data_IF_605852290495
#
_entry.id   IF_605852290495
#
_cell.length_a   1.000
_cell.length_b   1.000
_cell.length_c   1.000
_cell.angle_alpha   90.00
_cell.angle_beta   90.00
_cell.angle_gamma   90.00
#
_symmetry.space_group_name_H-M   'P 1'
#
loop_
_entity.id
_entity.type
_entity.pdbx_description
1 polymer ?
#
# COMPACT_ATOMS: atom_id res chain seq x y z
N UNK A 1 0.05 71.58 21.54
CA UNK A 1 -0.25 70.80 20.75
C UNK A 1 0.31 69.91 20.07
N UNK A 2 0.77 68.39 20.19
CA UNK A 2 1.14 67.04 19.81
C UNK A 2 -0.11 66.22 19.63
N UNK A 3 -0.59 66.22 18.72
CA UNK A 3 -1.50 65.17 17.97
C UNK A 3 -1.48 63.55 18.69
N UNK A 4 -2.22 63.15 18.41
CA UNK A 4 -2.56 61.52 18.66
C UNK A 4 -2.01 60.80 17.44
N UNK A 5 -1.60 59.69 17.39
CA UNK A 5 -1.28 58.95 16.33
C UNK A 5 -2.60 57.46 16.49
N UNK A 6 -3.15 57.53 15.08
CA UNK A 6 -4.30 56.73 15.55
C UNK A 6 -3.25 54.94 15.26
N UNK A 7 -4.12 53.95 16.21
CA UNK A 7 -3.55 52.67 16.32
C UNK A 7 -3.23 51.93 15.02
N UNK A 8 -1.73 51.03 15.29
CA UNK A 8 -1.42 50.26 14.13
C UNK A 8 -2.40 49.05 14.54
N UNK A 9 -2.68 48.84 13.34
CA UNK A 9 -3.64 47.10 13.05
C UNK A 9 -2.98 46.24 14.10
N UNK A 10 -3.55 44.98 14.98
CA UNK A 10 -2.86 44.34 15.61
C UNK A 10 -2.90 43.26 14.61
N UNK A 11 -1.64 41.91 14.42
CA UNK A 11 -1.00 41.45 13.77
C UNK A 11 -2.45 40.34 13.66
N UNK A 12 -3.21 39.90 12.35
CA UNK A 12 -4.21 39.04 12.50
C UNK A 12 -3.52 37.44 12.41
N UNK A 13 -4.48 36.78 12.88
CA UNK A 13 -4.33 35.71 13.86
C UNK A 13 -3.24 34.19 12.70
N UNK A 14 -1.99 34.45 13.23
CA UNK A 14 -1.30 33.37 12.20
C UNK A 14 -2.18 32.05 11.98
N UNK A 15 -2.86 31.65 13.03
CA UNK A 15 -3.38 30.19 13.19
C UNK A 15 -4.62 30.16 12.20
N UNK A 16 -5.16 30.86 11.51
CA UNK A 16 -5.68 31.20 10.86
C UNK A 16 -5.16 31.14 9.11
N UNK A 17 -3.92 32.00 9.14
CA UNK A 17 -3.50 31.50 7.76
C UNK A 17 -2.65 30.31 7.69
N UNK A 18 -2.22 29.79 8.78
CA UNK A 18 -1.88 28.47 8.43
C UNK A 18 -2.68 27.47 7.97
N UNK A 19 -4.28 27.33 8.64
CA UNK A 19 -5.00 26.51 8.02
C UNK A 19 -5.55 26.53 6.75
N UNK A 20 -5.61 27.81 6.74
CA UNK A 20 -6.05 28.38 4.31
C UNK A 20 -5.06 27.24 4.38
N UNK A 21 -3.38 27.93 4.45
CA UNK A 21 -2.23 26.98 3.61
C UNK A 21 -2.15 25.68 3.72
N UNK A 22 -2.97 25.12 4.11
CA UNK A 22 -3.04 23.52 4.67
C UNK A 22 -4.12 23.01 3.84
N UNK A 23 -5.30 23.55 4.05
CA UNK A 23 -6.24 23.66 3.15
C UNK A 23 -5.76 23.84 1.41
N UNK A 24 -4.93 24.67 1.03
CA UNK A 24 -4.69 24.91 -0.41
C UNK A 24 -3.45 23.97 -0.83
N UNK A 25 -3.28 23.31 0.44
CA UNK A 25 -1.62 22.63 0.02
C UNK A 25 -2.98 20.81 -0.06
N UNK A 26 -3.64 20.38 0.30
CA UNK A 26 -4.38 19.24 0.43
C UNK A 26 -5.28 19.40 -0.66
N UNK A 27 -6.00 20.50 -1.08
CA UNK A 27 -6.50 20.87 -2.45
C UNK A 27 -5.85 20.20 -3.75
N UNK A 28 -4.43 21.03 -3.33
CA UNK A 28 -3.68 20.97 -4.54
C UNK A 28 -2.93 19.55 -4.92
N UNK A 29 -3.31 18.64 -4.01
CA UNK A 29 -2.30 17.62 -3.63
C UNK A 29 -3.29 16.43 -4.45
N UNK A 30 -4.69 16.71 -4.63
CA UNK A 30 -5.80 15.91 -4.58
C UNK A 30 -6.51 16.37 -6.36
N UNK A 31 -5.23 17.10 -6.73
CA UNK A 31 -5.98 17.91 -8.00
C UNK A 31 -7.18 18.27 -8.96
N UNK A 32 -7.64 18.88 -7.44
CA UNK A 32 -9.26 19.92 -7.81
C UNK A 32 -8.62 21.33 -7.69
N UNK A 33 -8.35 21.43 -8.84
CA UNK A 33 -8.70 23.27 -9.01
C UNK A 33 -9.68 23.77 -8.66
N UNK A 34 -9.86 24.77 -7.96
CA UNK A 34 -10.67 25.25 -7.40
C UNK A 34 -10.33 26.83 -7.62
N UNK A 35 -10.46 27.47 -8.24
CA UNK A 35 -10.68 29.13 -8.65
C UNK A 35 -11.14 29.62 -7.70
N UNK A 36 -10.86 29.59 -6.16
CA UNK A 36 -11.75 30.48 -5.63
C UNK A 36 -11.20 31.82 -5.68
N UNK A 37 -12.13 32.87 -6.16
CA UNK A 37 -11.81 34.45 -6.44
C UNK A 37 -11.17 35.35 -5.34
N UNK A 38 -10.13 35.95 -5.09
CA UNK A 38 -9.28 36.43 -4.27
C UNK A 38 -10.74 37.33 -3.46
N UNK A 39 -11.71 37.97 -4.05
CA UNK A 39 -12.96 38.43 -3.39
C UNK A 39 -14.02 37.71 -2.44
N UNK A 40 -13.94 35.99 -3.00
CA UNK A 40 -14.62 35.56 -1.56
C UNK A 40 -13.73 34.94 -0.83
N UNK A 41 -12.76 34.90 -0.64
CA UNK A 41 -11.17 35.26 0.47
C UNK A 41 -11.53 36.17 1.81
N UNK A 42 -12.45 37.08 1.44
CA UNK A 42 -12.29 38.51 2.02
C UNK A 42 -13.56 38.42 2.67
N UNK A 43 -14.50 37.88 1.92
CA UNK A 43 -15.68 37.75 2.83
C UNK A 43 -15.79 36.31 4.36
N UNK A 44 -15.13 35.26 4.01
CA UNK A 44 -14.70 34.40 4.62
C UNK A 44 -14.22 34.85 5.97
N UNK A 45 -13.75 36.03 5.72
CA UNK A 45 -12.68 36.64 7.32
C UNK A 45 -13.81 36.77 8.72
N UNK A 46 -15.42 36.93 8.26
CA UNK A 46 -15.76 36.84 9.48
C UNK A 46 -16.74 36.04 10.40
N UNK A 47 -16.45 34.89 9.38
CA UNK A 47 -17.47 33.51 9.94
C UNK A 47 -16.73 32.03 10.19
N UNK A 48 -16.09 32.16 11.62
CA UNK A 48 -15.41 30.45 11.91
C UNK A 48 -16.58 29.84 11.23
N UNK A 49 -17.86 29.92 11.48
CA UNK A 49 -18.94 28.79 11.71
C UNK A 49 -18.84 28.20 10.22
N UNK A 50 -18.79 29.18 9.28
CA UNK A 50 -19.27 28.99 7.57
C UNK A 50 -17.84 27.90 7.23
N UNK A 51 -16.18 28.50 7.91
CA UNK A 51 -15.24 27.90 7.46
C UNK A 51 -15.22 26.32 7.99
N UNK A 52 -15.69 26.13 8.96
CA UNK A 52 -15.82 24.89 9.67
C UNK A 52 -16.66 24.12 9.19
N UNK A 53 -17.77 24.92 8.73
CA UNK A 53 -18.80 23.50 7.63
C UNK A 53 -18.41 23.57 6.24
N UNK A 54 -17.66 24.47 5.59
CA UNK A 54 -17.02 24.52 4.31
C UNK A 54 -15.67 23.06 4.44
N UNK A 55 -14.81 23.08 5.62
CA UNK A 55 -14.08 22.32 5.85
C UNK A 55 -14.77 20.76 5.83
N UNK A 56 -16.00 20.23 6.76
CA UNK A 56 -16.29 19.11 6.46
C UNK A 56 -17.59 19.05 5.86
N UNK A 57 -17.48 19.58 4.90
CA UNK A 57 -18.48 19.56 3.46
C UNK A 57 -17.09 18.91 2.82
N UNK A 58 -15.64 19.53 2.42
CA UNK A 58 -14.98 19.05 1.86
C UNK A 58 -13.92 17.69 2.13
N UNK A 59 -14.30 17.12 3.85
CA UNK A 59 -14.16 16.20 4.27
C UNK A 59 -14.98 14.95 3.87
N UNK A 60 -16.21 15.33 4.03
CA UNK A 60 -16.92 14.59 3.67
C UNK A 60 -17.21 14.21 1.83
N UNK A 61 -16.67 15.22 0.88
CA UNK A 61 -16.52 15.17 -0.35
C UNK A 61 -15.13 14.03 -0.87
N UNK A 62 -14.44 14.06 0.32
CA UNK A 62 -12.65 13.42 -0.37
C UNK A 62 -13.35 11.98 0.51
N UNK A 63 -14.04 11.84 1.47
CA UNK A 63 -14.49 10.54 1.41
C UNK A 63 -15.28 9.83 0.35
N UNK A 64 -16.34 10.53 0.22
CA UNK A 64 -17.37 10.13 -0.72
C UNK A 64 -16.10 9.69 -2.02
N UNK A 65 -15.10 10.28 -2.46
CA UNK A 65 -14.33 9.99 -3.55
C UNK A 65 -13.69 8.70 -3.33
N UNK A 66 -13.03 8.16 -2.14
CA UNK A 66 -12.11 7.20 -1.61
C UNK A 66 -13.02 6.17 -1.55
N UNK A 67 -14.11 6.30 -1.25
CA UNK A 67 -15.87 4.93 -1.49
C UNK A 67 -15.87 4.70 -3.14
N UNK A 68 -15.59 5.79 -3.72
CA UNK A 68 -15.87 5.33 -5.08
C UNK A 68 -14.69 5.03 -5.70
N UNK A 69 -13.90 5.27 -5.36
CA UNK A 69 -12.36 4.48 -6.24
C UNK A 69 -12.43 3.04 -5.71
N UNK A 70 -13.08 2.98 -4.14
CA UNK A 70 -13.01 1.48 -3.76
C UNK A 70 -13.92 0.43 -4.57
N UNK A 71 -15.33 1.24 -5.07
CA UNK A 71 -15.99 0.69 -5.24
C UNK A 71 -15.59 0.35 -7.07
N UNK A 72 -14.79 1.19 -7.73
CA UNK A 72 -14.78 0.97 -9.16
C UNK A 72 -12.91 -0.21 -9.01
N UNK A 73 -12.48 0.06 -7.96
CA UNK A 73 -11.43 -0.91 -7.83
C UNK A 73 -12.37 -2.92 -7.92
N UNK A 74 -13.33 -2.57 -6.69
CA UNK A 74 -13.97 -3.56 -6.79
C UNK A 74 -14.63 -4.31 -8.34
N UNK A 75 -14.97 -3.18 -8.80
CA UNK A 75 -15.79 -3.50 -10.16
C UNK A 75 -15.18 -3.85 -11.02
N UNK A 76 -13.73 -3.89 -10.95
CA UNK A 76 -12.34 -3.87 -12.01
C UNK A 76 -12.31 -5.43 -11.65
N UNK A 77 -12.06 -5.32 -10.71
CA UNK A 77 -12.20 -7.07 -10.23
C UNK A 77 -12.74 -8.20 -10.74
N UNK A 78 -13.88 -7.56 -10.44
CA UNK A 78 -15.04 -8.62 -10.58
C UNK A 78 -15.42 -8.39 -12.17
N UNK A 79 -15.26 -7.79 -12.59
CA UNK A 79 -15.18 -7.59 -14.34
C UNK A 79 -14.07 -8.68 -14.93
N UNK A 80 -12.68 -8.25 -14.66
CA UNK A 80 -11.81 -9.74 -14.77
C UNK A 80 -12.28 -10.64 -14.43
N UNK A 81 -12.55 -11.20 -13.35
CA UNK A 81 -13.05 -12.09 -12.80
C UNK A 81 -14.05 -13.48 -13.94
N UNK A 82 -15.03 -12.14 -14.06
CA UNK A 82 -16.56 -12.67 -14.59
C UNK A 82 -15.99 -13.06 -16.61
N UNK A 83 -14.80 -11.88 -17.01
CA UNK A 83 -13.68 -12.68 -18.28
C UNK A 83 -13.37 -13.31 -18.28
N UNK A 84 -12.81 -13.74 -17.63
CA UNK A 84 -12.13 -15.18 -17.04
C UNK A 84 -13.25 -16.90 -17.10
N UNK A 85 -13.98 -16.44 -16.31
CA UNK A 85 -15.11 -17.39 -16.49
C UNK A 85 -15.76 -17.38 -17.83
N UNK A 86 -15.74 -16.72 -18.05
CA UNK A 86 -16.12 -17.03 -19.77
C UNK A 86 -15.77 -17.39 -21.01
N UNK A 87 -14.48 -17.32 -20.48
CA UNK A 87 -13.59 -17.93 -21.45
C UNK A 87 -13.11 -19.61 -21.03
N UNK A 88 -13.56 -19.79 -19.63
CA UNK A 88 -13.08 -21.31 -19.35
C UNK A 88 -14.86 -21.52 -19.80
N UNK A 89 -15.48 -20.99 -19.53
CA UNK A 89 -16.99 -21.53 -20.11
C UNK A 89 -17.12 -22.25 -21.14
N UNK A 90 -16.52 -20.59 -22.58
CA UNK A 90 -16.35 -21.15 -23.67
C UNK A 90 -15.62 -22.29 -24.37
N UNK A 91 -14.68 -22.68 -23.38
CA UNK A 91 -13.38 -23.74 -23.81
C UNK A 91 -14.46 -24.96 -23.43
N UNK A 92 -14.63 -25.02 -22.43
CA UNK A 92 -15.68 -26.32 -22.06
C UNK A 92 -16.32 -26.63 -22.90
N UNK A 93 -17.57 -25.54 -23.51
CA UNK A 93 -18.44 -26.13 -24.85
C UNK A 93 -17.72 -26.56 -25.20
N UNK A 94 -16.88 -25.97 -26.27
CA UNK A 94 -16.03 -26.31 -27.61
C UNK A 94 -15.29 -27.54 -27.03
N UNK A 95 -15.22 -27.99 -26.13
CA UNK A 95 -14.69 -29.03 -25.81
C UNK A 95 -15.87 -30.24 -26.01
N UNK A 96 -16.99 -29.78 -24.99
CA UNK A 96 -18.29 -30.95 -25.39
C UNK A 96 -18.67 -31.61 -26.58
N UNK A 97 -18.46 -29.88 -27.22
CA UNK A 97 -18.85 -29.83 -28.69
C UNK A 97 -17.98 -30.93 -29.70
N UNK A 98 -16.64 -31.11 -29.55
CA UNK A 98 -15.53 -31.96 -30.20
C UNK A 98 -15.59 -33.19 -29.62
N UNK A 99 -16.11 -33.63 -27.99
CA UNK A 99 -16.58 -34.90 -28.05
C UNK A 99 -18.10 -35.40 -28.23
N UNK A 100 -18.90 -34.82 -28.72
CA UNK A 100 -20.28 -35.13 -29.49
C UNK A 100 -20.10 -35.76 -30.98
N UNK A 101 -19.63 -34.38 -31.40
CA UNK A 101 -19.00 -34.91 -32.72
C UNK A 101 -18.13 -35.76 -32.86
N UNK A 102 -17.37 -35.96 -32.38
CA UNK A 102 -16.44 -37.43 -32.14
C UNK A 102 -17.03 -38.63 -32.51
N UNK A 103 -18.44 -38.39 -31.96
CA UNK A 103 -19.36 -40.05 -31.95
C UNK A 103 -20.17 -40.35 -32.91
N UNK A 104 -20.55 -38.99 -34.13
CA UNK A 104 -20.89 -38.79 -35.32
C UNK A 104 -20.53 -39.63 -36.33
N UNK A 105 -20.92 -40.47 -36.95
CA UNK A 105 -20.38 -40.98 -38.54
C UNK A 105 -19.33 -40.13 -39.32
N UNK A 106 -18.84 -40.22 -39.79
CA UNK A 106 -18.21 -39.27 -40.66
C UNK A 106 -19.03 -38.49 -41.85
N UNK A 107 -19.41 -37.44 -42.15
CA UNK A 107 -20.44 -36.89 -42.83
C UNK A 107 -20.04 -35.96 -43.10
N UNK A 108 -20.30 -35.06 -44.62
CA UNK A 108 -20.07 -33.71 -44.87
C UNK A 108 -20.09 -32.32 -43.98
N UNK A 109 -21.77 -32.76 -43.46
CA UNK A 109 -22.13 -31.85 -42.24
C UNK A 109 -20.89 -31.56 -41.00
N UNK A 110 -20.70 -33.45 -40.59
CA UNK A 110 -19.50 -32.85 -39.46
C UNK A 110 -18.10 -32.08 -39.89
N UNK A 111 -17.74 -32.41 -41.60
CA UNK A 111 -16.56 -31.65 -41.52
C UNK A 111 -17.05 -30.24 -41.60
N UNK A 112 -17.95 -29.83 -42.17
CA UNK A 112 -18.08 -28.44 -42.24
C UNK A 112 -18.81 -27.81 -40.43
N UNK A 113 -18.92 -28.60 -39.72
CA UNK A 113 -19.19 -28.27 -38.87
C UNK A 113 -17.91 -28.24 -37.83
N UNK A 114 -16.98 -28.84 -38.17
CA UNK A 114 -15.74 -29.03 -37.39
C UNK A 114 -14.67 -27.46 -38.07
N UNK A 115 -14.87 -27.39 -39.17
CA UNK A 115 -14.19 -26.01 -39.89
C UNK A 115 -15.20 -24.80 -39.03
N UNK A 116 -16.50 -25.01 -39.16
CA UNK A 116 -16.85 -24.07 -38.26
C UNK A 116 -16.60 -23.89 -36.89
N UNK A 117 -16.09 -24.55 -36.11
CA UNK A 117 -15.78 -24.66 -34.86
C UNK A 117 -14.30 -24.37 -34.76
N UNK A 118 -13.66 -24.95 -35.58
CA UNK A 118 -12.21 -24.29 -35.94
C UNK A 118 -12.21 -22.80 -36.30
N UNK A 119 -12.97 -22.22 -36.95
CA UNK A 119 -12.89 -20.84 -37.59
C UNK A 119 -13.74 -19.66 -36.24
N UNK A 120 -14.44 -20.52 -35.13
CA UNK A 120 -14.61 -19.86 -34.28
C UNK A 120 -13.61 -19.76 -33.02
N UNK A 121 -12.72 -20.99 -33.08
CA UNK A 121 -11.37 -21.18 -32.77
C UNK A 121 -10.54 -20.92 -33.78
N UNK A 122 -10.73 -19.84 -34.65
CA UNK A 122 -10.09 -19.93 -36.09
C UNK A 122 -8.82 -18.75 -35.15
N UNK A 123 -8.97 -17.84 -34.61
CA UNK A 123 -8.15 -17.20 -33.69
C UNK A 123 -8.11 -17.83 -32.29
N UNK A 124 -7.88 -19.49 -32.29
CA UNK A 124 -7.54 -19.88 -31.42
C UNK A 124 -6.34 -19.32 -30.63
N UNK A 125 -6.61 -18.51 -29.94
CA UNK A 125 -5.29 -17.98 -29.07
C UNK A 125 -4.88 -19.24 -28.96
N UNK A 126 -3.43 -19.54 -29.23
CA UNK A 126 -1.86 -20.20 -29.05
C UNK A 126 -2.33 -20.55 -27.09
N UNK A 127 -2.90 -21.90 -27.36
CA UNK A 127 -3.41 -21.96 -25.72
C UNK A 127 -2.76 -21.46 -24.83
N UNK A 128 -3.44 -20.30 -24.35
CA UNK A 128 -2.52 -19.56 -23.00
C UNK A 128 -1.58 -20.25 -22.28
N UNK A 129 0.05 -19.70 -22.68
CA UNK A 129 0.67 -20.66 -22.27
C UNK A 129 0.87 -20.14 -20.86
N UNK A 130 0.54 -21.41 -19.79
CA UNK A 130 -0.21 -20.96 -18.38
C UNK A 130 1.94 -20.66 -18.26
N UNK A 131 2.74 -19.66 -17.76
CA UNK A 131 3.62 -19.15 -17.61
C UNK A 131 3.59 -18.84 -16.15
N UNK A 132 4.10 -20.10 -15.45
CA UNK A 132 4.74 -19.47 -13.90
C UNK A 132 5.46 -18.34 -13.80
N UNK A 133 4.98 -17.30 -12.77
CA UNK A 133 5.41 -15.99 -12.84
C UNK A 133 7.06 -15.86 -12.58
N UNK A 134 7.75 -14.41 -13.03
CA UNK A 134 8.89 -14.89 -12.74
C UNK A 134 8.72 -14.24 -10.84
N UNK A 135 10.36 -14.66 -10.31
CA UNK A 135 10.28 -14.36 -9.08
C UNK A 135 10.41 -13.02 -8.89
N UNK A 136 9.54 -12.43 -7.32
CA UNK A 136 10.23 -10.67 -7.52
C UNK A 136 11.81 -11.07 -7.05
N UNK A 137 12.13 -9.61 -8.05
CA UNK A 137 13.80 -8.96 -7.24
C UNK A 137 13.79 -8.22 -6.54
N UNK A 138 14.96 -8.27 -5.63
CA UNK A 138 15.59 -6.92 -5.15
C UNK A 138 14.42 -6.51 -4.20
N UNK A 139 13.78 -7.36 -3.14
CA UNK A 139 12.85 -7.69 -1.93
C UNK A 139 14.02 -6.74 -1.20
N UNK A 140 13.32 -5.69 -0.51
CA UNK A 140 14.30 -4.43 0.67
C UNK A 140 13.00 -4.58 1.77
N UNK A 141 13.54 -4.53 2.64
CA UNK A 141 12.75 -4.24 3.85
C UNK A 141 13.17 -2.91 5.28
N UNK A 142 12.67 -1.86 5.28
CA UNK A 142 12.83 -0.53 6.11
C UNK A 142 12.05 -0.51 7.12
N UNK A 143 12.74 -0.41 8.17
CA UNK A 143 11.53 0.30 9.25
C UNK A 143 11.29 1.77 9.51
N UNK A 144 10.31 1.84 9.69
CA UNK A 144 10.16 3.29 9.50
C UNK A 144 8.84 3.44 10.66
N UNK A 145 10.21 4.69 11.79
CA UNK A 145 10.20 4.47 12.97
C UNK A 145 9.38 5.53 13.95
N UNK A 146 8.61 6.55 12.64
CA UNK A 146 7.33 7.65 12.94
C UNK A 146 5.75 6.67 12.55
N UNK A 147 5.75 5.81 12.32
CA UNK A 147 4.32 5.15 11.72
C UNK A 147 4.78 4.11 13.14
N UNK A 148 5.87 3.20 13.23
CA UNK A 148 5.84 2.09 13.93
C UNK A 148 5.38 1.18 12.80
N UNK A 149 5.59 0.78 11.75
CA UNK A 149 5.89 -0.06 10.54
C UNK A 149 7.46 -0.40 9.87
N UNK A 150 7.39 -1.58 8.90
CA UNK A 150 8.24 -1.74 8.23
C UNK A 150 7.79 -1.85 6.67
N UNK A 151 8.35 -1.16 5.94
CA UNK A 151 7.69 -0.71 4.41
C UNK A 151 8.53 -1.84 3.57
N UNK A 152 7.69 -2.92 2.65
CA UNK A 152 9.05 -3.67 2.01
C UNK A 152 8.56 -2.57 0.47
N UNK A 153 9.87 -3.23 -0.27
CA UNK A 153 9.57 -2.53 -1.59
C UNK A 153 10.41 -3.98 -2.25
N UNK A 154 9.79 -4.56 -3.99
CA UNK A 154 10.80 -4.77 -4.40
C UNK A 154 10.13 -4.55 -5.55
N UNK A 155 11.33 -5.07 -7.01
CA UNK A 155 10.91 -5.18 -8.81
C UNK A 155 10.53 -6.48 -9.36
N UNK A 156 9.68 -6.81 -10.18
CA UNK A 156 9.65 -7.61 -10.96
C UNK A 156 9.94 -7.45 -12.40
N UNK A 157 10.26 -8.16 -12.95
CA UNK A 157 10.63 -8.52 -14.73
C UNK A 157 8.70 -8.92 -15.53
N UNK A 158 8.03 -9.58 -14.87
CA UNK A 158 6.94 -10.17 -15.67
C UNK A 158 5.88 -9.38 -15.60
N UNK A 159 5.17 -8.86 -16.51
CA UNK A 159 4.03 -7.85 -16.68
C UNK A 159 2.95 -9.63 -16.43
N UNK A 160 3.35 -10.64 -16.25
CA UNK A 160 2.38 -11.54 -15.75
C UNK A 160 1.46 -11.92 -14.52
N UNK A 161 2.37 -11.05 -13.33
CA UNK A 161 1.81 -10.96 -12.30
C UNK A 161 0.63 -9.90 -11.70
N UNK A 162 -0.47 -10.43 -11.31
CA UNK A 162 -1.54 -9.56 -10.80
C UNK A 162 -1.39 -9.31 -9.42
N UNK A 163 -0.59 -10.25 -9.08
CA UNK A 163 -0.67 -9.74 -7.29
C UNK A 163 0.10 -10.52 -6.56
N UNK A 164 0.81 -10.05 -5.56
CA UNK A 164 2.07 -10.61 -4.49
C UNK A 164 1.53 -11.19 -3.57
N UNK A 165 2.09 -12.39 -3.01
CA UNK A 165 1.99 -12.81 -1.52
C UNK A 165 3.19 -12.93 -0.65
N UNK A 166 2.58 -12.34 0.75
CA UNK A 166 3.24 -12.16 1.39
C UNK A 166 3.77 -13.17 2.93
N UNK A 167 5.00 -13.33 3.07
CA UNK A 167 4.60 -14.09 4.06
C UNK A 167 5.78 -13.42 5.24
N UNK A 168 5.53 -13.33 6.37
CA UNK A 168 6.39 -13.22 7.53
C UNK A 168 6.87 -14.12 8.23
N UNK A 169 7.98 -14.16 8.90
CA UNK A 169 8.67 -14.38 10.08
C UNK A 169 9.01 -13.87 11.57
N UNK A 170 8.81 -13.92 12.64
CA UNK A 170 9.12 -13.55 13.81
C UNK A 170 10.01 -14.52 14.29
N UNK A 171 11.39 -13.50 14.44
CA UNK A 171 12.62 -14.51 14.99
C UNK A 171 12.65 -13.84 16.77
N UNK A 172 12.89 -14.68 17.45
CA UNK A 172 12.83 -14.55 18.95
C UNK A 172 13.77 -13.70 19.13
N UNK A 173 14.95 -13.48 18.62
CA UNK A 173 16.38 -12.79 18.51
C UNK A 173 15.99 -11.79 18.66
N UNK A 174 16.93 -10.94 19.01
CA UNK A 174 16.75 -9.04 19.06
C UNK A 174 17.71 -8.45 18.03
N UNK A 175 18.77 -9.38 17.93
CA UNK A 175 19.81 -9.67 16.78
C UNK A 175 19.59 -10.10 15.56
N UNK A 176 19.50 -8.98 14.52
CA UNK A 176 19.50 -9.75 12.93
C UNK A 176 20.78 -10.78 12.66
N UNK A 177 20.74 -11.53 11.50
CA UNK A 177 22.10 -12.27 11.24
C UNK A 177 22.57 -11.24 10.52
N UNK A 178 23.87 -11.39 10.72
CA UNK A 178 24.97 -10.82 10.04
C UNK A 178 24.38 -11.01 8.42
N UNK A 179 24.66 -10.43 7.39
CA UNK A 179 24.90 -10.64 6.04
C UNK A 179 25.44 -11.98 6.02
N UNK A 180 24.56 -13.32 5.30
CA UNK A 180 25.00 -13.94 4.75
C UNK A 180 25.28 -15.13 5.33
N UNK A 181 24.76 -15.27 7.03
CA UNK A 181 24.94 -16.32 7.76
C UNK A 181 23.99 -17.15 7.38
N UNK A 182 23.67 -18.37 7.63
CA UNK A 182 21.91 -19.17 7.95
C UNK A 182 21.54 -19.11 9.40
N UNK A 183 20.53 -19.02 9.06
CA UNK A 183 19.32 -18.98 9.99
C UNK A 183 19.55 -20.06 11.05
N UNK A 184 19.84 -19.56 12.27
CA UNK A 184 19.99 -20.88 13.47
C UNK A 184 18.93 -21.16 13.74
N UNK A 185 17.60 -21.03 13.40
CA UNK A 185 16.42 -21.60 13.91
C UNK A 185 15.14 -21.85 12.66
N UNK A 186 14.56 -22.97 12.86
CA UNK A 186 13.74 -22.98 11.63
C UNK A 186 12.35 -21.85 11.73
N UNK A 187 12.23 -20.72 10.70
CA UNK A 187 11.38 -19.69 10.70
C UNK A 187 10.18 -20.65 10.48
N UNK A 188 9.48 -20.37 11.22
CA UNK A 188 7.94 -20.57 10.66
C UNK A 188 7.12 -19.53 10.22
N UNK A 189 7.25 -19.48 8.67
CA UNK A 189 6.55 -18.37 7.86
C UNK A 189 5.00 -17.97 8.34
N UNK A 190 4.58 -17.41 8.27
CA UNK A 190 3.11 -17.35 7.94
C UNK A 190 2.53 -16.12 7.55
N UNK A 191 1.02 -16.05 6.29
CA UNK A 191 0.61 -15.43 5.67
C UNK A 191 0.38 -13.83 6.35
N UNK A 192 1.31 -12.71 5.83
CA UNK A 192 0.80 -11.28 6.24
C UNK A 192 -0.28 -10.54 5.30
N UNK A 193 -0.32 -11.21 4.10
CA UNK A 193 -1.21 -10.57 3.34
C UNK A 193 -0.76 -10.56 1.61
N UNK A 194 -1.87 -10.08 0.91
CA UNK A 194 -1.50 -10.07 -0.44
C UNK A 194 -1.65 -9.10 -1.14
N UNK A 195 -1.19 -7.96 -2.08
CA UNK A 195 -1.15 -6.71 -2.74
C UNK A 195 -0.95 -6.80 -4.36
N UNK A 196 -1.39 -6.09 -4.84
CA UNK A 196 -1.78 -6.11 -6.46
C UNK A 196 -0.17 -4.78 -6.51
N UNK A 197 0.65 -4.50 -5.65
CA UNK A 197 1.51 -3.56 -5.54
C UNK A 197 2.93 -4.17 -5.44
N UNK A 198 4.01 -3.15 -5.90
CA UNK A 198 5.44 -3.70 -5.23
C UNK A 198 5.83 -3.22 -3.95
N UNK A 199 4.93 -2.49 -3.36
CA UNK A 199 5.27 -2.44 -2.03
C UNK A 199 4.55 -2.76 -0.95
N UNK A 200 4.56 -2.74 0.52
CA UNK A 200 3.72 -3.52 0.95
C UNK A 200 4.06 -2.74 2.52
N UNK A 201 3.35 -2.58 3.24
CA UNK A 201 3.60 -1.77 4.50
C UNK A 201 2.86 -2.75 5.66
N UNK A 202 3.77 -2.98 6.54
CA UNK A 202 3.30 -4.32 8.07
C UNK A 202 3.50 -3.16 8.77
N UNK A 203 1.97 -3.05 9.41
CA UNK A 203 1.70 -2.11 10.47
C UNK A 203 1.25 -3.03 12.02
N UNK A 204 1.80 -2.85 12.57
CA UNK A 204 1.90 -3.56 14.04
C UNK A 204 1.08 -3.28 15.01
N UNK A 205 0.77 -2.13 14.72
CA UNK A 205 -1.22 -1.23 15.45
C UNK A 205 -2.26 -1.65 15.04
N UNK A 206 -2.33 -2.83 14.04
CA UNK A 206 -3.38 -3.12 13.48
C UNK A 206 -4.49 -4.23 14.94
N UNK A 207 -5.47 -3.83 15.05
CA UNK A 207 -6.56 -4.04 16.18
C UNK A 207 -6.23 -5.30 16.88
N UNK A 208 -5.89 -5.50 18.31
CA UNK A 208 -6.16 -6.90 19.10
C UNK A 208 -4.88 -7.63 19.62
N UNK A 209 -3.76 -7.29 18.78
CA UNK A 209 -2.60 -7.71 18.92
C UNK A 209 -1.46 -6.64 19.99
N UNK A 210 -0.78 -7.59 21.03
CA UNK A 210 0.13 -6.98 21.89
C UNK A 210 1.25 -6.28 20.52
N UNK A 211 1.99 -5.46 20.29
CA UNK A 211 2.91 -4.45 19.74
C UNK A 211 4.16 -5.30 20.12
N UNK A 212 4.66 -5.87 19.09
CA UNK A 212 6.00 -6.43 19.42
C UNK A 212 7.20 -5.94 20.06
N UNK A 213 8.22 -6.32 20.81
CA UNK A 213 9.17 -5.63 21.29
C UNK A 213 9.97 -4.51 20.58
N UNK A 214 10.29 -3.37 20.79
CA UNK A 214 10.99 -2.85 19.74
C UNK A 214 12.48 -3.73 19.80
N UNK A 215 12.96 -3.27 18.70
CA UNK A 215 13.72 -4.13 17.71
C UNK A 215 13.82 -5.42 17.29
N UNK A 216 12.13 -6.04 17.75
CA UNK A 216 12.21 -7.42 17.26
C UNK A 216 12.14 -7.68 15.80
N UNK A 217 13.27 -8.51 15.60
CA UNK A 217 13.58 -9.23 14.31
C UNK A 217 12.48 -9.64 13.24
N UNK A 218 12.16 -9.06 12.00
CA UNK A 218 10.64 -9.75 11.25
C UNK A 218 11.58 -10.03 9.87
N UNK A 219 11.20 -11.17 9.76
CA UNK A 219 12.06 -11.91 8.50
C UNK A 219 10.67 -11.43 7.34
N UNK A 220 10.93 -11.52 6.08
CA UNK A 220 9.69 -11.13 5.03
C UNK A 220 10.05 -11.99 3.61
N UNK A 221 9.12 -12.77 2.84
CA UNK A 221 9.70 -13.58 1.55
C UNK A 221 8.32 -12.91 0.74
N UNK A 222 8.37 -12.87 -0.74
CA UNK A 222 7.48 -12.64 -1.54
C UNK A 222 7.67 -13.31 -2.75
N UNK A 223 6.01 -14.12 -3.25
CA UNK A 223 5.99 -14.47 -4.62
C UNK A 223 5.17 -13.70 -5.46
N UNK A 224 5.02 -13.84 -6.68
CA UNK A 224 4.00 -13.51 -8.10
C UNK A 224 3.37 -14.42 -7.69
N UNK A 225 1.66 -13.67 -7.95
CA UNK A 225 0.62 -14.83 -8.66
C UNK A 225 -0.02 -14.25 -9.70
N UNK A 226 0.07 -14.93 -10.46
CA UNK A 226 -0.85 -14.24 -11.95
C UNK A 226 -1.93 -14.72 -11.95
N UNK A 227 -2.78 -14.07 -12.91
CA UNK A 227 -4.26 -13.94 -13.33
C UNK A 227 -5.38 -15.36 -13.12
N UNK A 228 -4.22 -16.73 -13.33
CA UNK A 228 -4.65 -17.92 -13.01
C UNK A 228 -4.51 -18.43 -11.98
N UNK A 229 -3.87 -17.77 -10.87
CA UNK A 229 -3.36 -18.31 -9.96
C UNK A 229 -2.30 -19.39 -9.78
N UNK A 230 -0.92 -19.42 -10.80
CA UNK A 230 0.02 -19.44 -10.61
C UNK A 230 0.69 -19.00 -10.10
N UNK A 231 1.34 -19.65 -9.29
CA UNK A 231 2.37 -18.73 -8.04
C UNK A 231 3.90 -19.16 -7.96
N UNK A 232 4.85 -18.11 -8.30
CA UNK A 232 6.46 -18.09 -8.46
C UNK A 232 6.80 -19.23 -7.37
N UNK A 233 8.37 -19.22 -7.38
CA UNK A 233 8.93 -19.71 -6.38
C UNK A 233 9.19 -18.54 -5.37
N UNK A 234 9.39 -18.60 -4.42
CA UNK A 234 9.89 -17.42 -3.08
C UNK A 234 10.91 -16.85 -3.27
N UNK A 235 11.02 -15.43 -3.19
CA UNK A 235 12.33 -14.29 -2.88
C UNK A 235 12.98 -15.00 -1.83
N UNK A 236 14.12 -15.20 -2.11
CA UNK A 236 15.25 -15.01 -0.36
C UNK A 236 14.69 -14.34 0.22
N UNK A 237 14.86 -14.21 1.51
CA UNK A 237 13.99 -13.59 2.89
C UNK A 237 15.14 -12.62 2.94
N UNK A 238 14.57 -11.49 3.49
CA UNK A 238 15.03 -10.30 3.76
C UNK A 238 14.44 -10.53 5.31
N UNK A 239 15.36 -9.12 6.06
CA UNK A 239 14.92 -8.98 7.68
C UNK A 239 14.99 -7.57 7.62
N UNK A 240 13.83 -7.29 8.60
CA UNK A 240 13.91 -5.85 9.42
C UNK A 240 13.67 -5.95 10.99
N UNK A 241 14.15 -4.67 11.69
CA UNK A 241 14.09 -5.28 13.16
C UNK A 241 12.55 -3.99 13.01
N UNK A 242 11.84 -4.40 14.16
CA UNK A 242 10.83 -3.32 14.25
C UNK A 242 11.75 -1.74 14.66
N UNK A 243 11.25 -0.84 14.89
CA UNK A 243 11.04 0.21 14.73
C UNK A 243 11.32 0.63 16.21
N UNK A 244 12.71 1.32 16.72
CA UNK A 244 12.60 1.72 18.44
C UNK A 244 11.89 3.32 18.31
N UNK A 245 10.80 3.18 18.59
CA UNK A 245 10.01 4.62 18.77
C UNK A 245 11.04 5.31 20.07
N UNK A 246 11.17 6.40 19.78
CA UNK A 246 12.13 7.35 20.83
C UNK A 246 10.90 7.01 21.85
N UNK A 247 11.20 7.47 22.83
CA UNK A 247 10.31 7.75 24.07
C UNK A 247 10.33 8.90 24.19
N UNK A 248 8.92 9.42 23.86
CA UNK A 248 8.76 10.87 24.33
C UNK A 248 8.47 10.69 25.39
N UNK A 249 9.68 11.75 25.94
CA UNK A 249 9.90 11.83 27.42
C UNK A 249 9.06 13.31 27.91
N UNK A 250 8.34 12.98 28.96
CA UNK A 250 7.72 14.72 29.24
C UNK A 250 8.21 15.87 29.20
N UNK A 251 7.31 16.43 28.74
CA UNK A 251 7.94 18.03 28.81
C UNK A 251 7.57 18.86 29.75
N UNK A 252 8.65 18.86 30.37
CA UNK A 252 8.36 20.00 31.19
C UNK A 252 9.04 21.37 31.31
N UNK A 253 7.48 22.32 31.48
CA UNK A 253 7.72 23.55 31.41
C UNK A 253 9.03 24.47 32.88
N UNK A 254 10.04 24.65 31.85
CA UNK A 254 11.22 25.33 32.62
C UNK A 254 10.93 26.37 33.37
N UNK A 255 10.28 27.39 32.51
CA UNK A 255 9.30 28.50 32.56
C UNK A 255 8.55 29.05 31.42
N UNK A 256 7.66 30.47 31.90
CA UNK A 256 6.60 30.58 31.21
C UNK A 256 7.24 31.00 29.48
N UNK A 257 8.58 30.85 29.51
CA UNK A 257 8.66 31.41 28.39
C UNK A 257 9.98 30.46 27.43
N UNK A 258 9.95 29.28 28.24
CA UNK A 258 11.43 28.16 28.32
C UNK A 258 10.50 26.94 28.41
N UNK A 259 11.29 25.99 27.34
CA UNK A 259 11.09 24.36 26.39
C UNK A 259 12.49 23.96 27.05
N UNK A 260 12.78 23.48 27.85
CA UNK A 260 14.22 22.35 28.25
C UNK A 260 13.82 21.19 27.31
N UNK A 261 14.53 20.62 26.47
CA UNK A 261 14.80 19.39 25.90
C UNK A 261 15.52 18.81 26.48
N UNK A 262 15.65 17.30 27.40
CA UNK A 262 16.66 16.67 27.87
C UNK A 262 16.75 15.36 26.58
N UNK A 263 17.72 15.23 26.06
CA UNK A 263 18.37 13.93 24.98
C UNK A 263 19.16 13.43 26.01
N UNK A 264 19.00 11.82 26.18
CA UNK A 264 19.65 11.12 26.24
C UNK A 264 20.35 10.21 25.28
N UNK A 265 21.78 10.48 24.61
CA UNK A 265 22.30 9.97 23.64
C UNK A 265 22.36 8.56 24.20
N UNK A 266 21.49 7.62 23.65
CA UNK A 266 21.77 6.19 23.55
C UNK A 266 23.26 6.07 23.24
N UNK A 267 24.19 5.76 24.38
CA UNK A 267 25.25 4.57 23.93
C UNK A 267 25.12 3.42 23.49
N UNK A 268 24.91 3.48 22.02
CA UNK A 268 25.26 1.81 21.88
C UNK A 268 26.33 1.49 21.50
N UNK A 269 26.75 0.47 22.75
CA UNK A 269 28.48 0.09 22.76
C UNK A 269 28.16 -0.66 21.88
N UNK A 270 29.05 -0.45 20.60
CA UNK A 270 29.81 -1.68 19.99
C UNK A 270 30.37 -2.59 20.72
N UNK A 271 30.55 -2.92 21.74
CA UNK A 271 30.85 -4.30 22.21
C UNK A 271 32.36 -4.25 22.95
N UNK A 272 32.58 -2.71 22.54
CA UNK A 272 33.90 -2.58 24.22
C UNK A 272 34.10 -2.24 25.12
N UNK A 273 34.06 -3.31 26.47
CA UNK A 273 34.12 -2.63 27.42
C UNK A 273 35.50 -1.51 27.40
N UNK A 274 35.51 -0.37 28.35
CA UNK A 274 36.48 0.40 28.44
C UNK A 274 36.24 -0.21 29.96
N UNK A 275 37.71 -0.93 30.15
CA UNK A 275 37.85 -1.16 31.40
C UNK A 275 38.83 -0.21 31.81
N UNK A 276 38.50 0.26 33.24
CA UNK A 276 39.08 1.12 34.08
C UNK A 276 40.54 2.53 33.86
#
# INVERSE_FOLDING_TARGET
>A
MIADSPDKPQVADSAFSRKLQDLVALLEKNGASFAIAPDDIAALRGDEGELSALASRSETALQGVSEAEDVLSAARVRATRAIGAYRIARLDIAVRMERILARLPETAERTVHRASLRELLGHAPTPPVFTIPAVPDNLCAVPVPQSGSIELSWSFANVEACEFEIETARSESSTPPKHGKTFPVPLSFEAAGKVSETRFVHSFRAEGHKPPVPGTVFYYRVRAINRFGEMSAWTPSVCAASPIRPKIMPIFPVTNFGISFLWMRRLVSNGRSLSR
#
